data_IF_588235221408
#
_entry.id   IF_588235221408
#
_cell.length_a   1.000
_cell.length_b   1.000
_cell.length_c   1.000
_cell.angle_alpha   90.00
_cell.angle_beta   90.00
_cell.angle_gamma   90.00
#
_symmetry.space_group_name_H-M   'P 1'
#
loop_
_entity.id
_entity.type
_entity.pdbx_description
1 polymer ?
#
# COMPACT_ATOMS: atom_id res chain seq x y z
N UNK A 1 -3.83 4.33 6.99
CA UNK A 1 -2.29 4.42 7.23
C UNK A 1 -2.73 2.71 7.26
N UNK A 2 -1.63 1.69 6.66
CA UNK A 2 -2.05 0.59 6.90
C UNK A 2 -0.27 0.19 7.50
N UNK A 3 -0.91 -0.78 8.52
CA UNK A 3 0.53 -1.29 9.37
C UNK A 3 0.96 -2.57 9.04
N UNK A 4 1.83 -2.86 8.56
CA UNK A 4 2.80 -3.96 8.04
C UNK A 4 3.82 -4.42 9.10
N UNK A 5 4.33 -3.92 9.46
CA UNK A 5 5.38 -4.59 10.52
C UNK A 5 6.76 -3.84 10.37
N UNK A 6 7.75 -3.56 11.65
CA UNK A 6 8.62 -3.22 11.69
C UNK A 6 9.94 -3.52 11.16
N UNK A 7 10.05 -4.97 11.27
CA UNK A 7 10.86 -5.59 10.42
C UNK A 7 10.95 -5.33 8.63
N UNK A 8 9.45 -4.68 7.96
CA UNK A 8 9.59 -4.41 6.69
C UNK A 8 9.60 -3.79 6.49
N UNK A 9 10.67 -2.57 7.62
CA UNK A 9 11.21 -1.20 7.71
C UNK A 9 11.99 -0.39 6.44
N UNK A 10 12.02 0.80 5.65
CA UNK A 10 12.77 0.49 4.16
C UNK A 10 12.30 0.05 3.05
N UNK A 11 11.53 -1.12 3.31
CA UNK A 11 11.56 -1.69 1.74
C UNK A 11 10.28 -1.35 1.40
N UNK A 12 10.48 -1.72 -0.22
CA UNK A 12 9.18 -1.04 -0.87
C UNK A 12 7.55 -1.94 -0.54
N UNK A 13 6.88 -1.79 -0.83
CA UNK A 13 5.09 -2.77 -0.85
C UNK A 13 4.61 -2.12 -1.85
N UNK A 14 4.56 -2.80 -2.62
CA UNK A 14 3.15 -2.87 -4.18
C UNK A 14 2.13 -3.08 -3.76
N UNK A 15 1.59 -2.45 -4.25
CA UNK A 15 -0.08 -2.21 -3.53
C UNK A 15 -0.90 -2.75 -4.97
N UNK A 16 -1.76 -3.54 -4.85
CA UNK A 16 -2.84 -4.20 -5.82
C UNK A 16 -4.67 -4.00 -5.19
N UNK A 17 -5.36 -3.35 -5.90
CA UNK A 17 -6.36 -3.70 -5.75
C UNK A 17 -7.30 -4.73 -6.58
N UNK A 18 -7.99 -5.75 -6.58
CA UNK A 18 -8.54 -6.73 -7.33
C UNK A 18 -7.59 -6.88 -8.26
N UNK A 19 -6.55 -7.65 -8.00
CA UNK A 19 -5.48 -7.62 -8.62
C UNK A 19 -5.07 -6.32 -10.03
N UNK A 20 -5.92 -5.38 -9.74
CA UNK A 20 -5.21 -4.47 -10.77
C UNK A 20 -4.36 -3.33 -9.54
N UNK A 21 -3.00 -3.29 -10.32
CA UNK A 21 -1.66 -2.46 -9.75
C UNK A 21 -2.31 -1.25 -9.32
N UNK A 22 -1.89 -0.58 -8.15
CA UNK A 22 -2.20 0.48 -8.16
C UNK A 22 -1.26 1.77 -7.62
N UNK A 23 0.10 1.28 -7.12
CA UNK A 23 0.82 2.48 -6.84
C UNK A 23 1.96 1.10 -5.73
N UNK A 24 3.85 1.65 -5.63
CA UNK A 24 4.64 0.80 -5.20
C UNK A 24 4.99 2.06 -4.22
N UNK A 25 4.88 1.75 -2.88
CA UNK A 25 5.43 3.02 -1.75
C UNK A 25 6.39 2.48 -0.77
N UNK A 26 7.33 3.16 -0.38
CA UNK A 26 8.45 2.68 0.67
C UNK A 26 8.01 2.75 1.89
N UNK A 27 7.97 1.72 2.34
CA UNK A 27 7.43 1.56 4.16
C UNK A 27 8.22 2.50 5.04
N UNK A 28 7.64 2.91 5.83
CA UNK A 28 8.11 3.87 7.15
C UNK A 28 8.84 3.32 7.71
N UNK A 29 9.77 3.94 8.63
CA UNK A 29 10.60 3.77 9.92
C UNK A 29 9.71 2.46 10.95
N UNK A 30 8.59 3.25 11.24
CA UNK A 30 7.56 2.93 12.27
C UNK A 30 6.78 1.27 11.40
N UNK A 31 6.79 0.77 10.09
CA UNK A 31 6.15 -0.36 9.62
C UNK A 31 5.24 -0.06 9.01
N UNK A 32 4.76 1.47 8.25
CA UNK A 32 3.34 2.09 8.24
C UNK A 32 3.89 2.34 7.00
N UNK A 33 2.85 2.23 5.80
CA UNK A 33 2.55 3.10 4.76
C UNK A 33 1.24 3.83 4.66
N UNK A 34 1.83 4.79 4.23
CA UNK A 34 0.63 6.14 4.33
C UNK A 34 1.03 6.56 2.82
N UNK A 35 -0.48 6.60 2.38
CA UNK A 35 -1.07 6.91 0.97
C UNK A 35 -1.52 8.50 1.20
N UNK A 36 -1.10 9.21 0.18
CA UNK A 36 -1.78 10.76 0.32
C UNK A 36 -3.14 10.89 0.19
N UNK A 37 -4.03 11.35 0.71
CA UNK A 37 -5.35 11.33 0.34
C UNK A 37 -5.50 11.87 -1.13
N UNK A 38 -4.81 13.05 -1.34
CA UNK A 38 -5.02 13.63 -2.71
C UNK A 38 -4.09 12.80 -3.86
N UNK A 39 -3.58 11.99 -3.54
CA UNK A 39 -2.75 11.33 -4.68
C UNK A 39 -3.91 10.22 -5.37
N UNK A 40 -3.56 10.08 -6.84
CA UNK A 40 -3.91 9.56 -7.61
C UNK A 40 -4.22 7.91 -7.32
N UNK A 41 -2.74 7.40 -6.56
CA UNK A 41 -3.20 6.04 -5.75
C UNK A 41 -4.49 5.79 -4.94
N UNK A 42 -4.85 6.92 -4.13
CA UNK A 42 -5.28 7.22 -3.12
C UNK A 42 -6.82 7.33 -3.55
N UNK A 43 -7.01 7.46 -5.11
CA UNK A 43 -8.55 7.96 -5.51
C UNK A 43 -8.80 6.87 -6.18
N UNK A 44 -7.53 6.04 -6.76
CA UNK A 44 -7.68 4.60 -7.19
C UNK A 44 -8.44 3.61 -6.05
N UNK A 45 -7.79 3.49 -5.08
CA UNK A 45 -7.76 2.96 -4.07
C UNK A 45 -9.80 2.85 -3.92
N UNK A 46 -10.40 4.28 -3.45
CA UNK A 46 -11.12 4.94 -3.41
C UNK A 46 -12.36 4.00 -4.57
N UNK A 47 -11.95 4.16 -5.47
CA UNK A 47 -12.46 3.62 -6.51
C UNK A 47 -12.74 2.23 -6.64
N UNK A 48 -11.57 1.82 -7.00
CA UNK A 48 -11.59 0.09 -6.69
C UNK A 48 -12.50 -0.84 -5.29
N UNK A 49 -11.63 -0.25 -4.36
CA UNK A 49 -11.61 -0.99 -3.17
C UNK A 49 -13.27 -0.97 -2.19
N UNK A 50 -13.80 -2.01 -2.15
CA UNK A 50 -15.08 -2.05 -1.65
C UNK A 50 -14.84 -2.23 -0.25
N UNK A 51 -14.11 -3.33 -0.12
CA UNK A 51 -13.73 -3.82 1.33
C UNK A 51 -12.18 -3.99 1.66
N UNK A 52 -11.71 -3.62 2.65
CA UNK A 52 -10.01 -4.37 2.93
C UNK A 52 -9.96 -5.19 2.40
N UNK A 53 -10.49 -6.27 1.91
CA UNK A 53 -10.48 -7.78 1.35
C UNK A 53 -9.91 -7.56 -0.39
N UNK A 54 -10.18 -6.52 -0.57
CA UNK A 54 -10.03 -6.54 -2.01
C UNK A 54 -8.10 -5.70 -2.10
N UNK A 55 -7.68 -5.72 -1.23
CA UNK A 55 -6.41 -4.84 -0.80
C UNK A 55 -5.44 -5.71 -0.95
N UNK A 56 -4.50 -5.89 -1.83
CA UNK A 56 -3.29 -6.72 -1.97
C UNK A 56 -1.76 -5.95 -1.40
N UNK A 57 -0.90 -6.18 -0.38
CA UNK A 57 0.35 -5.78 -0.65
C UNK A 57 1.11 -6.60 -0.70
N UNK A 58 2.36 -6.54 -1.52
CA UNK A 58 3.74 -7.49 -1.74
C UNK A 58 4.27 -6.61 -1.51
N UNK A 59 5.58 -7.61 -0.54
CA UNK A 59 6.41 -6.44 0.10
C UNK A 59 7.58 -7.04 -0.64
N UNK A 60 8.23 -6.11 -1.46
CA UNK A 60 9.87 -6.06 -2.55
C UNK A 60 10.97 -5.84 -1.23
N UNK A 61 11.60 -7.13 -1.05
CA UNK A 61 12.55 -6.82 -0.52
C UNK A 61 13.88 -6.16 -1.73
N UNK A 62 14.41 -5.44 -1.49
CA UNK A 62 15.44 -4.53 -2.34
C UNK A 62 16.42 -5.10 -3.07
#
# INVERSE_FOLDING_TARGET
LLTVGREYSSMHADIYVRDNYVTSVRIGKKGEITIPKRSEASRTLMKLASSQNDIKIFLKDS
#
